data_IF_747353315280
#
_entry.id   IF_747353315280
#
_cell.length_a   1.000
_cell.length_b   1.000
_cell.length_c   1.000
_cell.angle_alpha   90.00
_cell.angle_beta   90.00
_cell.angle_gamma   90.00
#
_symmetry.space_group_name_H-M   'P 1'
#
loop_
_entity.id
_entity.type
_entity.pdbx_description
1 polymer ?
#
# COMPACT_ATOMS: atom_id res chain seq x y z
N UNK A 1 -1.85 -7.92 13.05
CA UNK A 1 -2.84 -9.30 12.87
C UNK A 1 -1.73 -10.22 14.06
N UNK A 2 -2.15 -10.68 15.17
CA UNK A 2 -0.62 -11.43 15.66
C UNK A 2 -0.59 -13.03 14.60
N UNK A 3 0.98 -13.27 14.58
CA UNK A 3 1.32 -14.22 13.83
C UNK A 3 0.77 -15.72 14.37
N UNK A 4 0.77 -15.60 15.79
CA UNK A 4 0.20 -16.90 16.90
C UNK A 4 -1.20 -17.08 16.09
N UNK A 5 -1.89 -15.92 16.67
CA UNK A 5 -3.62 -16.38 16.08
C UNK A 5 -3.59 -16.76 14.78
N UNK A 6 -3.01 -16.10 13.69
CA UNK A 6 -3.71 -17.08 12.54
C UNK A 6 -2.78 -18.66 12.37
N UNK A 7 -1.54 -18.58 12.84
CA UNK A 7 -1.25 -19.55 12.49
C UNK A 7 -1.84 -20.98 13.31
N UNK A 8 -2.53 -20.63 14.33
CA UNK A 8 -3.71 -21.75 15.08
C UNK A 8 -4.78 -21.83 14.25
N UNK A 9 -5.36 -20.53 13.40
CA UNK A 9 -6.72 -20.67 13.04
C UNK A 9 -6.60 -21.64 11.59
N UNK A 10 -5.04 -21.38 11.14
CA UNK A 10 -4.61 -21.74 10.37
C UNK A 10 -4.39 -23.75 10.38
N UNK A 11 -4.02 -24.16 11.37
CA UNK A 11 -3.95 -25.25 12.18
C UNK A 11 -5.17 -26.42 12.74
N UNK A 12 -6.39 -25.45 13.31
CA UNK A 12 -7.57 -25.91 13.37
C UNK A 12 -8.53 -26.30 12.08
N UNK A 13 -7.80 -25.27 11.39
CA UNK A 13 -8.90 -25.57 9.69
C UNK A 13 -8.46 -26.42 9.14
N UNK A 14 -6.31 -26.68 8.87
CA UNK A 14 -6.33 -27.92 8.17
C UNK A 14 -6.59 -29.32 9.18
N UNK A 15 -6.87 -29.16 10.75
CA UNK A 15 -7.61 -30.67 11.45
C UNK A 15 -9.07 -30.69 11.08
N UNK A 16 -9.60 -29.84 10.43
CA UNK A 16 -10.94 -29.81 10.63
C UNK A 16 -11.80 -29.60 11.75
N UNK A 17 -11.09 -28.92 12.61
CA UNK A 17 -11.88 -28.64 14.52
C UNK A 17 -12.54 -27.18 14.34
N UNK A 18 -13.48 -27.51 14.18
CA UNK A 18 -14.45 -26.17 14.41
C UNK A 18 -13.66 -25.33 15.78
N UNK A 19 -13.17 -24.14 15.38
CA UNK A 19 -12.93 -23.44 16.79
C UNK A 19 -13.68 -23.14 17.23
N UNK A 20 -13.38 -22.60 18.68
CA UNK A 20 -14.18 -21.78 19.79
C UNK A 20 -13.64 -20.15 19.65
N UNK A 21 -13.94 -19.48 18.57
CA UNK A 21 -13.65 -18.33 18.61
C UNK A 21 -14.13 -17.21 19.99
N UNK A 22 -14.64 -17.87 20.68
CA UNK A 22 -14.50 -16.71 22.17
C UNK A 22 -13.98 -17.06 23.03
N UNK A 23 -13.52 -18.57 23.05
CA UNK A 23 -12.27 -18.71 23.68
C UNK A 23 -10.42 -18.16 23.23
N UNK A 24 -10.35 -18.55 22.18
CA UNK A 24 -9.51 -17.52 21.17
C UNK A 24 -9.63 -16.27 21.44
N UNK A 25 -10.62 -15.53 21.22
CA UNK A 25 -10.94 -14.35 21.70
C UNK A 25 -10.66 -13.58 22.96
N UNK A 26 -10.72 -14.41 23.90
CA UNK A 26 -9.62 -14.28 25.16
C UNK A 26 -8.72 -14.22 25.54
N UNK A 27 -8.04 -15.37 24.78
CA UNK A 27 -6.88 -16.11 24.89
C UNK A 27 -5.55 -14.64 24.63
N UNK A 28 -6.27 -14.36 23.38
CA UNK A 28 -5.45 -13.13 22.42
C UNK A 28 -6.17 -12.20 22.04
N UNK A 29 -6.62 -11.32 23.38
CA UNK A 29 -7.53 -9.88 23.49
C UNK A 29 -8.15 -9.68 22.68
N UNK A 30 -8.77 -10.13 21.35
CA UNK A 30 -9.28 -10.26 20.50
C UNK A 30 -10.99 -10.15 20.14
N UNK A 31 -11.31 -9.18 19.91
CA UNK A 31 -12.59 -9.32 18.99
C UNK A 31 -12.46 -11.05 18.37
N UNK A 32 -14.17 -11.34 19.05
CA UNK A 32 -14.53 -12.89 18.31
C UNK A 32 -14.92 -12.68 16.81
N UNK A 33 -15.84 -11.82 16.53
CA UNK A 33 -15.82 -11.45 15.39
C UNK A 33 -14.45 -11.05 13.97
N UNK A 34 -13.76 -10.73 14.78
CA UNK A 34 -12.17 -10.44 14.12
C UNK A 34 -11.63 -11.84 14.04
N UNK A 35 -11.61 -13.05 15.19
CA UNK A 35 -11.06 -14.13 15.16
C UNK A 35 -11.80 -15.06 13.82
N UNK A 36 -13.32 -14.91 13.88
CA UNK A 36 -14.54 -15.70 12.97
C UNK A 36 -13.67 -14.43 11.29
N UNK A 37 -13.47 -13.77 11.54
CA UNK A 37 -13.53 -13.29 9.93
C UNK A 37 -12.27 -13.49 9.13
N UNK A 38 -11.00 -13.96 10.07
CA UNK A 38 -10.12 -14.49 10.05
C UNK A 38 -10.13 -15.81 9.48
N UNK A 39 -10.93 -16.81 10.16
CA UNK A 39 -10.88 -17.93 9.99
C UNK A 39 -11.66 -18.35 8.43
N UNK A 40 -12.66 -17.26 8.32
CA UNK A 40 -13.61 -17.20 7.02
C UNK A 40 -12.62 -16.76 6.04
N UNK A 41 -11.23 -16.06 6.19
CA UNK A 41 -10.23 -16.37 4.55
C UNK A 41 -9.74 -14.93 4.77
N UNK A 42 -10.00 -13.62 5.54
CA UNK A 42 -9.58 -12.30 5.62
C UNK A 42 -8.11 -12.47 5.97
N UNK A 43 -7.39 -11.70 4.96
CA UNK A 43 -6.02 -11.69 5.03
C UNK A 43 -5.66 -10.53 5.31
N UNK A 44 -6.48 -9.64 5.45
CA UNK A 44 -5.72 -7.88 6.41
C UNK A 44 -6.43 -7.02 4.84
N UNK A 45 -6.39 -5.34 5.10
CA UNK A 45 -5.97 -4.69 4.19
C UNK A 45 -4.57 -4.84 3.57
N UNK A 46 -4.00 -4.86 2.42
CA UNK A 46 -2.99 -4.39 2.64
C UNK A 46 -2.21 -2.91 3.20
N UNK A 47 -1.05 -2.83 3.64
CA UNK A 47 -0.69 -1.43 4.20
C UNK A 47 -0.14 -0.52 3.46
N UNK A 48 0.30 -0.95 2.09
CA UNK A 48 -0.11 0.24 1.02
C UNK A 48 -0.91 0.07 0.00
N UNK A 49 -1.36 1.04 -0.66
CA UNK A 49 -2.22 1.17 -1.47
C UNK A 49 -1.85 0.98 -2.97
N UNK A 50 -2.07 0.25 -3.54
CA UNK A 50 -1.76 -0.15 -4.78
C UNK A 50 -2.10 0.42 -5.84
N UNK A 51 -1.97 1.88 -5.78
CA UNK A 51 -2.51 3.32 -6.81
C UNK A 51 -1.09 3.50 -7.52
N UNK A 52 -0.80 3.42 -8.60
CA UNK A 52 -0.28 4.59 -9.33
C UNK A 52 -0.40 6.24 -9.30
N UNK A 53 0.98 6.76 -9.14
CA UNK A 53 0.82 8.02 -9.45
C UNK A 53 0.59 8.83 -10.92
N UNK A 54 0.13 9.87 -10.34
CA UNK A 54 -0.49 10.75 -11.93
C UNK A 54 1.03 11.04 -12.61
N UNK A 55 1.74 11.15 -12.00
CA UNK A 55 3.66 11.64 -12.06
C UNK A 55 4.12 10.02 -13.33
N UNK A 56 3.49 8.97 -12.68
CA UNK A 56 3.86 7.84 -13.72
C UNK A 56 3.57 7.52 -15.28
N UNK A 57 2.44 8.54 -15.52
CA UNK A 57 2.32 8.68 -16.97
C UNK A 57 3.64 9.26 -17.71
N UNK A 58 4.53 9.99 -16.81
CA UNK A 58 5.01 11.05 -17.64
C UNK A 58 7.03 10.99 -16.98
N UNK A 59 7.01 9.52 -16.49
CA UNK A 59 8.12 9.18 -15.87
C UNK A 59 9.64 9.08 -16.81
N UNK A 60 9.31 8.59 -17.99
CA UNK A 60 9.80 8.59 -18.98
C UNK A 60 10.87 10.01 -19.39
N UNK A 61 9.76 10.40 -19.47
CA UNK A 61 10.09 12.34 -19.87
C UNK A 61 10.37 12.65 -18.81
N UNK A 62 10.21 12.48 -17.50
CA UNK A 62 10.78 13.37 -16.30
C UNK A 62 12.41 13.26 -16.04
N UNK A 63 12.58 11.54 -16.01
CA UNK A 63 13.97 11.04 -16.42
C UNK A 63 14.85 11.66 -17.68
N UNK A 64 14.67 11.93 -18.40
CA UNK A 64 15.16 12.43 -19.91
C UNK A 64 15.74 13.56 -19.52
N UNK A 65 14.85 14.27 -18.90
CA UNK A 65 14.76 15.92 -18.70
C UNK A 65 16.05 16.45 -17.15
N UNK A 66 15.77 15.25 -16.90
CA UNK A 66 17.00 15.61 -15.26
C UNK A 66 18.32 14.73 -15.47
N UNK A 67 17.99 13.69 -17.05
CA UNK A 67 19.96 13.05 -16.79
C UNK A 67 20.29 14.55 -17.94
N UNK A 68 19.47 15.59 -18.16
CA UNK A 68 20.10 16.34 -18.72
C UNK A 68 21.51 17.40 -17.62
N UNK A 69 22.99 17.59 -17.65
CA UNK A 69 23.38 17.64 -16.84
C UNK A 69 23.40 19.72 -16.25
N UNK A 70 22.81 19.68 -15.15
CA UNK A 70 22.49 21.31 -15.19
C UNK A 70 21.40 21.63 -15.04
N UNK A 71 20.75 20.57 -15.35
CA UNK A 71 19.21 20.58 -14.96
C UNK A 71 18.75 20.73 -13.41
N UNK A 72 17.75 21.73 -13.50
CA UNK A 72 17.05 21.62 -11.90
C UNK A 72 15.90 21.42 -12.21
N UNK A 73 15.64 20.23 -10.85
CA UNK A 73 14.09 19.72 -10.75
C UNK A 73 13.21 20.52 -10.85
N UNK A 74 13.29 21.82 -10.32
CA UNK A 74 12.41 22.92 -10.56
C UNK A 74 12.05 23.15 -11.72
N UNK A 75 12.85 23.89 -12.23
CA UNK A 75 12.90 23.61 -13.67
C UNK A 75 12.36 22.76 -14.86
N UNK A 76 12.46 21.68 -14.65
CA UNK A 76 11.86 20.09 -15.21
C UNK A 76 10.52 20.06 -14.87
N UNK A 77 9.98 20.96 -13.68
CA UNK A 77 8.59 20.46 -13.30
C UNK A 77 7.80 22.04 -14.11
N UNK A 78 8.55 22.80 -13.99
CA UNK A 78 7.87 23.80 -14.29
C UNK A 78 7.66 23.68 -16.16
N UNK A 79 8.47 23.13 -16.46
CA UNK A 79 8.57 23.07 -17.97
C UNK A 79 7.20 21.66 -18.58
N UNK A 80 6.99 21.12 -17.54
CA UNK A 80 5.98 19.63 -17.40
C UNK A 80 4.36 20.12 -17.40
N UNK A 81 4.34 21.28 -16.51
CA UNK A 81 2.90 21.47 -15.92
C UNK A 81 3.15 22.78 -17.32
N UNK A 82 4.14 23.36 -18.10
CA UNK A 82 3.85 24.49 -19.04
C UNK A 82 3.46 23.73 -20.59
N UNK A 83 3.91 22.86 -20.88
CA UNK A 83 4.15 22.18 -21.98
C UNK A 83 3.11 21.01 -22.67
N UNK A 84 3.22 20.31 -21.30
CA UNK A 84 2.91 18.76 -21.40
C UNK A 84 1.60 18.48 -20.53
N UNK A 85 1.54 19.21 -19.24
CA UNK A 85 0.25 18.82 -18.30
C UNK A 85 -0.27 19.55 -16.72
N UNK A 86 -0.38 20.66 -17.37
CA UNK A 86 -1.03 21.84 -16.25
C UNK A 86 -1.53 21.23 -15.20
N UNK A 87 -2.36 19.79 -15.04
CA UNK A 87 -2.55 19.09 -14.16
C UNK A 87 -1.99 17.85 -13.19
N UNK A 88 -0.83 17.81 -13.51
CA UNK A 88 0.48 17.11 -13.36
C UNK A 88 0.59 17.00 -11.67
N UNK A 89 -0.15 17.96 -10.88
CA UNK A 89 0.77 18.13 -9.98
C UNK A 89 0.89 19.06 -8.89
N UNK A 90 1.47 19.28 -7.44
CA UNK A 90 2.16 20.33 -7.28
C UNK A 90 3.79 19.79 -7.18
N UNK A 91 4.50 20.87 -7.41
CA UNK A 91 6.11 21.26 -6.92
C UNK A 91 6.18 19.68 -5.89
N UNK A 92 6.00 19.99 -3.99
CA UNK A 92 6.26 18.98 -3.61
C UNK A 92 6.00 17.84 -3.87
N UNK A 93 4.85 17.45 -4.92
CA UNK A 93 4.64 15.77 -5.12
C UNK A 93 5.80 15.34 -6.02
N UNK A 94 6.31 16.41 -6.83
CA UNK A 94 7.03 16.06 -8.22
C UNK A 94 8.23 15.91 -7.52
N UNK A 95 8.94 17.22 -6.66
CA UNK A 95 10.00 16.36 -5.67
C UNK A 95 10.46 15.20 -5.09
N UNK A 96 9.43 15.11 -4.44
CA UNK A 96 8.85 13.79 -3.91
C UNK A 96 9.21 12.21 -4.26
N UNK A 97 8.48 11.99 -5.98
CA UNK A 97 8.48 11.44 -6.93
C UNK A 97 10.03 11.43 -7.46
N UNK A 98 10.47 12.32 -8.07
CA UNK A 98 11.61 12.50 -8.24
C UNK A 98 12.90 11.89 -7.63
#
# INVERSE_FOLDING_TARGET
MEMSLITQLKILKLSKIKPNFSKLAREYEIDRRTVKKYYDGYEGKPAHRNKASKLDKHKQLIAQKLQIKGANVKAVYEFIVDEVDENIGTYSNFNKYV
#
